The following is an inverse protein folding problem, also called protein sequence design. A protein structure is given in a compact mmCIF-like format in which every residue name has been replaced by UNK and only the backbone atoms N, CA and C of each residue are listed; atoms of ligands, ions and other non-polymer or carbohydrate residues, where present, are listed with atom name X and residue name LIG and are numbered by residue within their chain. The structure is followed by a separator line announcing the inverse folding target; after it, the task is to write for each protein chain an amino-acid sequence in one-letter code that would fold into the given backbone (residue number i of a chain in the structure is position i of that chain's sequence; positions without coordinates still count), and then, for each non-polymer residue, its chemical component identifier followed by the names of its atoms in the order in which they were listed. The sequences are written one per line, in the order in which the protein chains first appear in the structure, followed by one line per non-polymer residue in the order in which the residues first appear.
data_IF_770704842862
#
_entry.id   IF_770704842862
#
_cell.length_a   1.000
_cell.length_b   1.000
_cell.length_c   1.000
_cell.angle_alpha   90.00
_cell.angle_beta   90.00
_cell.angle_gamma   90.00
#
_symmetry.space_group_name_H-M   'P 1'
#
loop_
_entity.id
_entity.type
_entity.pdbx_description
1 polymer ?
#
# COMPACT_ATOMS: atom_id res chain seq x y z
N UNK A 1 -48.30 50.39 -3.45
CA UNK A 1 -47.11 50.44 -4.11
C UNK A 1 -45.92 49.42 -3.16
N UNK A 2 -45.49 48.33 -4.02
CA UNK A 2 -44.68 47.13 -3.36
C UNK A 2 -43.56 47.71 -3.19
N UNK A 3 -42.92 47.83 -2.11
CA UNK A 3 -41.46 48.52 -2.45
C UNK A 3 -40.31 47.98 -2.11
N UNK A 4 -39.06 48.37 -3.06
CA UNK A 4 -38.61 47.37 -3.88
C UNK A 4 -36.97 47.32 -2.64
N UNK A 5 -36.99 45.86 -3.09
CA UNK A 5 -35.64 45.29 -2.07
C UNK A 5 -34.31 45.95 -2.00
N UNK A 6 -33.78 46.56 -1.03
CA UNK A 6 -33.10 47.11 -0.88
C UNK A 6 -31.57 46.86 -0.90
N UNK A 7 -30.61 46.97 -2.34
CA UNK A 7 -29.42 46.03 -2.26
C UNK A 7 -28.96 45.92 -1.40
N UNK A 8 -28.36 44.42 -1.31
CA UNK A 8 -27.47 44.76 -0.01
C UNK A 8 -25.88 44.23 -0.64
N UNK A 9 -25.56 45.64 -0.37
CA UNK A 9 -23.80 45.66 -0.35
C UNK A 9 -23.41 44.51 0.63
N UNK A 10 -23.30 43.44 0.77
CA UNK A 10 -22.55 42.66 0.99
C UNK A 10 -21.04 42.12 0.31
N UNK A 11 -19.96 42.75 0.95
CA UNK A 11 -18.36 43.23 0.65
C UNK A 11 -18.36 40.95 0.50
N UNK A 12 -17.72 41.05 -0.77
CA UNK A 12 -17.20 39.92 -0.98
C UNK A 12 -16.38 39.18 -0.07
N UNK A 13 -16.57 37.79 0.68
CA UNK A 13 -15.47 37.39 1.36
C UNK A 13 -14.36 36.95 0.56
N UNK A 14 -13.14 37.05 1.51
CA UNK A 14 -12.21 36.56 1.42
C UNK A 14 -12.23 35.27 1.13
N UNK A 15 -11.54 34.54 0.10
CA UNK A 15 -11.39 33.26 -0.44
C UNK A 15 -10.76 32.53 0.68
N UNK A 16 -9.55 33.50 1.34
CA UNK A 16 -8.92 32.83 2.64
C UNK A 16 -9.50 32.17 3.70
N UNK A 17 -10.55 32.95 3.60
CA UNK A 17 -11.78 32.90 5.16
C UNK A 17 -12.22 31.27 5.10
N UNK A 18 -11.46 30.47 6.20
CA UNK A 18 -12.77 28.82 6.74
C UNK A 18 -14.02 29.19 6.57
N UNK A 19 -14.78 28.73 5.77
CA UNK A 19 -15.92 28.99 5.44
C UNK A 19 -16.24 27.30 6.34
N UNK A 20 -17.62 27.47 7.02
CA UNK A 20 -18.33 26.04 7.14
C UNK A 20 -18.20 24.90 6.03
N UNK A 21 -18.44 25.22 4.84
CA UNK A 21 -18.36 24.89 3.87
C UNK A 21 -17.08 24.53 2.72
N UNK A 22 -15.76 24.41 3.53
CA UNK A 22 -14.85 24.17 2.71
C UNK A 22 -14.31 22.65 2.40
N UNK A 23 -14.09 22.83 0.99
CA UNK A 23 -13.76 21.36 0.51
C UNK A 23 -11.91 21.06 0.22
N UNK A 24 -11.56 21.85 1.15
CA UNK A 24 -10.11 20.94 1.33
C UNK A 24 -9.95 19.97 2.54
N UNK A 25 -9.26 18.94 2.10
CA UNK A 25 -9.51 18.08 2.96
C UNK A 25 -8.60 18.97 4.13
N UNK A 26 -8.58 18.82 5.57
CA UNK A 26 -8.17 18.80 6.64
C UNK A 26 -6.98 18.24 6.90
N UNK A 27 -5.87 19.24 7.31
CA UNK A 27 -4.34 18.81 7.82
C UNK A 27 -4.25 17.30 8.12
N UNK A 28 -5.27 16.61 9.30
CA UNK A 28 -4.89 15.63 9.45
C UNK A 28 -5.50 14.20 8.53
N UNK A 29 -6.31 14.83 7.38
CA UNK A 29 -7.18 13.72 6.33
C UNK A 29 -6.02 12.81 5.74
N UNK A 30 -6.21 11.77 5.30
CA UNK A 30 -5.68 10.61 5.13
C UNK A 30 -5.37 11.07 3.60
N UNK A 31 -4.10 11.15 3.54
CA UNK A 31 -3.49 11.39 1.82
C UNK A 31 -4.11 10.41 1.03
N UNK A 32 -4.81 11.17 -0.01
CA UNK A 32 -4.93 9.86 -1.12
C UNK A 32 -4.09 9.64 -2.05
N UNK A 33 -3.22 8.71 -1.69
CA UNK A 33 -2.44 8.15 -2.66
C UNK A 33 -2.94 6.79 -3.88
N UNK A 34 -3.67 8.03 -4.57
CA UNK A 34 -3.94 7.10 -5.92
C UNK A 34 -3.60 7.86 -6.90
N UNK A 35 -3.43 7.13 -8.33
CA UNK A 35 -3.54 7.84 -9.78
C UNK A 35 -4.30 9.08 -10.20
N UNK A 36 -4.34 9.84 -10.48
CA UNK A 36 -5.75 10.93 -10.63
C UNK A 36 -6.00 10.69 -12.05
N UNK A 37 -4.30 10.02 -12.84
CA UNK A 37 -5.35 9.16 -14.14
C UNK A 37 -6.14 8.00 -14.36
N UNK A 38 -7.26 8.25 -15.11
CA UNK A 38 -8.07 7.24 -14.64
C UNK A 38 -7.61 6.10 -15.46
N UNK A 39 -6.89 6.04 -16.39
CA UNK A 39 -6.18 4.89 -17.10
C UNK A 39 -5.24 4.29 -16.32
N UNK A 40 -4.84 4.98 -15.21
CA UNK A 40 -3.96 4.44 -14.48
C UNK A 40 -4.47 3.40 -13.63
N UNK A 41 -5.76 3.71 -13.06
CA UNK A 41 -6.15 2.32 -11.98
C UNK A 41 -6.17 1.09 -13.08
N UNK A 42 -6.42 0.87 -13.71
CA UNK A 42 -6.34 -0.56 -14.41
C UNK A 42 -5.02 -1.39 -14.37
N UNK A 43 -4.05 -0.74 -14.14
CA UNK A 43 -2.52 -0.99 -13.55
C UNK A 43 -2.40 -1.44 -12.38
N UNK A 44 -3.09 -1.09 -11.14
CA UNK A 44 -3.42 -1.22 -9.84
C UNK A 44 -4.27 -2.70 -9.87
N UNK A 45 -5.26 -2.80 -10.42
CA UNK A 45 -5.90 -4.32 -10.67
C UNK A 45 -4.67 -5.54 -11.03
N UNK A 46 -4.01 -5.15 -12.44
CA UNK A 46 -2.86 -5.77 -13.40
C UNK A 46 -1.96 -6.29 -12.18
N UNK A 47 -1.25 -5.24 -10.96
CA UNK A 47 -0.66 -5.75 -10.11
C UNK A 47 -0.75 -6.74 -8.90
N UNK A 48 -2.43 -6.76 -8.96
CA UNK A 48 -2.68 -8.34 -8.51
C UNK A 48 -2.56 -9.35 -9.04
N UNK A 49 -2.48 -9.64 -9.63
CA UNK A 49 -2.64 -10.79 -10.93
C UNK A 49 -0.72 -11.14 -11.17
N UNK A 50 -0.34 -9.88 -11.22
CA UNK A 50 1.56 -9.87 -11.53
C UNK A 50 2.23 -10.66 -10.72
N UNK A 51 1.70 -10.41 -8.91
CA UNK A 51 2.30 -10.82 -8.02
C UNK A 51 1.78 -12.08 -7.62
N UNK A 52 1.45 -13.14 -8.31
CA UNK A 52 1.27 -14.58 -7.95
C UNK A 52 3.01 -15.07 -8.17
N UNK A 53 3.86 -14.42 -8.96
CA UNK A 53 5.04 -15.08 -9.08
C UNK A 53 5.92 -14.55 -7.55
N UNK A 54 5.89 -13.21 -7.39
CA UNK A 54 6.18 -12.71 -5.83
C UNK A 54 5.50 -13.39 -4.62
N UNK A 55 4.39 -13.70 -4.76
CA UNK A 55 3.62 -14.24 -3.94
C UNK A 55 4.38 -15.36 -3.88
N UNK A 56 4.14 -16.73 -4.42
CA UNK A 56 4.93 -17.79 -4.51
C UNK A 56 6.44 -18.25 -4.21
N UNK A 57 7.27 -17.21 -4.81
CA UNK A 57 8.47 -16.93 -4.30
C UNK A 57 8.45 -16.53 -2.57
N UNK A 58 8.18 -15.70 -2.12
CA UNK A 58 7.78 -15.39 -0.72
C UNK A 58 7.10 -16.53 0.10
N UNK A 59 6.35 -17.14 -0.46
CA UNK A 59 6.11 -19.04 -0.13
C UNK A 59 6.99 -20.02 -0.01
N UNK A 60 7.59 -19.70 -0.75
CA UNK A 60 8.90 -20.81 -0.81
C UNK A 60 10.07 -20.36 -0.48
N UNK A 61 10.45 -19.35 0.12
CA UNK A 61 11.75 -18.67 0.67
C UNK A 61 10.71 -19.24 2.10
N UNK A 62 9.43 -18.44 2.65
CA UNK A 62 9.40 -18.72 3.69
C UNK A 62 9.53 -20.07 3.97
N UNK A 63 9.40 -20.90 3.26
CA UNK A 63 9.02 -22.71 3.88
C UNK A 63 10.61 -23.18 3.64
N UNK A 64 11.57 -22.51 2.69
CA UNK A 64 12.45 -22.79 2.62
C UNK A 64 13.48 -23.07 3.55
N UNK A 65 13.62 -21.66 4.04
CA UNK A 65 13.96 -20.75 5.20
C UNK A 65 13.59 -21.30 6.57
N UNK A 66 12.29 -22.16 6.91
CA UNK A 66 12.03 -22.84 7.88
C UNK A 66 12.21 -24.08 7.79
N UNK A 67 12.23 -24.86 6.62
CA UNK A 67 13.04 -26.28 6.97
C UNK A 67 14.45 -26.25 6.87
N UNK A 68 15.19 -25.00 6.94
CA UNK A 68 16.80 -24.91 6.78
C UNK A 68 16.73 -25.29 8.76
N UNK A 69 16.17 -24.60 9.21
CA UNK A 69 15.89 -24.26 10.99
C UNK A 69 15.51 -25.91 11.50
N UNK A 70 14.66 -26.72 10.64
CA UNK A 70 14.19 -27.37 11.37
C UNK A 70 14.58 -28.96 10.97
N UNK A 71 15.46 -28.93 9.34
CA UNK A 71 15.86 -30.14 8.88
C UNK A 71 17.46 -29.92 8.26
N UNK A 72 18.00 -28.52 9.16
CA UNK A 72 19.42 -28.22 8.40
C UNK A 72 19.42 -28.32 7.26
N UNK A 73 21.07 -27.42 6.98
CA UNK A 73 21.41 -27.20 5.20
C UNK A 73 21.77 -27.95 4.59
N UNK A 74 21.53 -28.17 3.54
CA UNK A 74 21.80 -29.43 2.64
C UNK A 74 23.04 -29.87 2.95
N UNK A 75 24.37 -28.53 2.93
CA UNK A 75 25.76 -28.62 2.78
C UNK A 75 26.21 -29.62 4.63
N UNK A 76 25.33 -29.30 5.76
CA UNK A 76 25.40 -29.61 6.48
C UNK A 76 25.06 -30.79 6.87
N UNK A 77 23.69 -31.52 6.58
CA UNK A 77 23.22 -32.75 6.30
C UNK A 77 24.35 -33.47 5.51
N UNK A 78 24.60 -33.18 4.47
CA UNK A 78 25.94 -33.57 3.81
C UNK A 78 27.34 -34.20 4.74
N UNK A 79 27.50 -33.47 5.14
CA UNK A 79 28.86 -33.52 6.00
C UNK A 79 28.33 -34.61 7.59
N UNK A 80 27.23 -34.29 7.89
CA UNK A 80 27.02 -35.58 9.24
C UNK A 80 27.10 -36.41 8.23
N UNK A 81 26.39 -37.11 7.61
CA UNK A 81 26.09 -38.38 7.01
C UNK A 81 27.72 -38.49 6.57
N UNK A 82 28.31 -38.03 5.73
CA UNK A 82 30.11 -38.01 5.32
C UNK A 82 30.53 -38.28 6.97
N UNK A 83 30.34 -37.50 7.91
CA UNK A 83 31.69 -38.30 9.27
C UNK A 83 30.63 -39.02 9.92
N UNK A 84 28.93 -40.01 9.51
CA UNK A 84 28.69 -40.63 9.80
C UNK A 84 29.13 -42.08 9.37
N UNK A 85 29.24 -41.60 8.60
CA UNK A 85 29.96 -42.59 7.25
C UNK A 85 31.41 -43.63 7.74
N UNK A 86 32.06 -42.43 8.00
CA UNK A 86 33.75 -42.52 8.29
C UNK A 86 33.60 -43.06 9.69
N UNK A 87 32.99 -42.90 10.88
CA UNK A 87 33.08 -43.44 12.00
C UNK A 87 32.04 -45.35 12.19
N UNK A 88 31.94 -45.95 11.14
CA UNK A 88 31.37 -47.12 11.05
C UNK A 88 32.49 -47.65 10.26
#
# INVERSE_FOLDING_TARGET
MPQKSLRVNKKQKDPRRITKKQKNPKRAAPLQIKSKKKSLNKFKELNKTVSLTAATEKIIASRVGHLELVKGNRKEIEKEKQKNNNKK
#
